data_IF_179208966159
#
_entry.id   IF_179208966159
#
_cell.length_a   1.000
_cell.length_b   1.000
_cell.length_c   1.000
_cell.angle_alpha   90.00
_cell.angle_beta   90.00
_cell.angle_gamma   90.00
#
_symmetry.space_group_name_H-M   'P 1'
#
loop_
_entity.id
_entity.type
_entity.pdbx_description
1 polymer ?
#
# COMPACT_ATOMS: atom_id res chain seq x y z
N UNK A 1 -5.99 3.20 10.21
CA UNK A 1 -5.71 2.96 8.79
C UNK A 1 -4.10 2.60 8.72
N UNK A 2 -3.36 1.82 8.22
CA UNK A 2 -1.98 1.32 8.21
C UNK A 2 -1.58 2.40 7.53
N UNK A 3 0.08 2.67 8.43
CA UNK A 3 0.53 3.68 7.74
C UNK A 3 2.00 3.02 8.03
N UNK A 4 2.81 2.83 6.95
CA UNK A 4 4.01 2.45 6.37
C UNK A 4 5.10 3.30 6.17
N UNK A 5 6.14 3.32 7.26
CA UNK A 5 7.78 3.81 7.25
C UNK A 5 8.99 2.87 6.52
N UNK A 6 8.60 3.48 5.27
CA UNK A 6 9.62 2.49 4.20
C UNK A 6 11.01 2.38 5.02
N UNK A 7 11.78 3.95 5.25
CA UNK A 7 12.98 3.66 6.37
C UNK A 7 13.03 2.32 7.45
N UNK A 8 12.71 2.23 8.02
CA UNK A 8 12.49 1.86 9.31
C UNK A 8 11.97 0.44 9.05
N UNK A 9 11.10 -0.25 7.80
CA UNK A 9 10.59 -0.89 7.68
C UNK A 9 9.26 -1.86 8.37
N UNK A 10 8.32 -0.34 9.00
CA UNK A 10 7.33 -0.99 9.75
C UNK A 10 5.80 -0.68 9.20
N UNK A 11 5.02 -0.93 9.75
CA UNK A 11 3.56 -0.81 9.71
C UNK A 11 3.18 -0.56 11.34
N UNK A 12 2.24 0.58 11.41
CA UNK A 12 1.44 1.18 12.28
C UNK A 12 0.13 1.25 12.03
N UNK A 13 -0.90 0.94 12.84
CA UNK A 13 -2.29 1.20 12.71
C UNK A 13 -2.29 2.81 13.59
N UNK A 14 -3.34 3.59 12.98
CA UNK A 14 -3.57 4.73 13.36
C UNK A 14 -5.14 4.85 13.07
N UNK A 15 -5.70 5.61 13.97
CA UNK A 15 -7.44 5.82 13.50
C UNK A 15 -7.28 7.21 13.81
N UNK A 16 -7.70 8.29 12.93
CA UNK A 16 -8.27 9.42 14.23
C UNK A 16 -9.68 9.31 14.24
N UNK A 17 -9.93 10.03 15.33
CA UNK A 17 -11.12 10.23 15.71
C UNK A 17 -12.22 11.03 14.32
N UNK A 18 -13.43 10.75 14.60
CA UNK A 18 -14.16 10.96 13.55
C UNK A 18 -14.61 12.24 13.60
N UNK A 19 -15.15 13.27 12.90
CA UNK A 19 -15.43 13.17 11.63
C UNK A 19 -13.79 13.07 10.57
N UNK A 20 -12.66 13.05 11.32
CA UNK A 20 -11.39 13.39 10.52
C UNK A 20 -10.72 12.81 9.63
N UNK A 21 -10.61 12.94 8.40
CA UNK A 21 -10.13 12.14 7.68
C UNK A 21 -8.80 11.39 7.82
N UNK A 22 -8.55 10.36 7.67
CA UNK A 22 -7.33 10.04 7.90
C UNK A 22 -6.03 10.72 7.05
N UNK A 23 -5.17 10.82 7.40
CA UNK A 23 -3.79 12.02 6.02
C UNK A 23 -3.57 10.87 5.35
N UNK A 24 -2.62 11.21 4.20
CA UNK A 24 -1.86 10.42 3.43
C UNK A 24 -0.94 10.15 4.08
N UNK A 25 -0.26 11.20 4.65
CA UNK A 25 1.44 10.73 5.13
C UNK A 25 1.27 10.92 6.55
N UNK A 26 2.19 10.75 7.44
CA UNK A 26 2.35 11.36 8.83
C UNK A 26 3.92 10.71 8.92
N UNK A 27 4.34 11.48 10.35
CA UNK A 27 5.60 11.06 10.97
C UNK A 27 5.49 9.81 11.57
N UNK A 28 6.50 8.77 11.12
CA UNK A 28 6.87 7.94 12.07
C UNK A 28 7.39 8.02 13.35
N UNK A 29 6.47 7.22 14.16
CA UNK A 29 6.47 7.58 15.66
C UNK A 29 8.11 6.44 15.78
N UNK A 30 8.31 5.49 15.43
CA UNK A 30 9.91 4.80 15.65
C UNK A 30 11.11 5.66 15.17
N UNK A 31 10.68 6.44 14.14
CA UNK A 31 12.80 6.88 13.20
C UNK A 31 11.94 8.29 13.02
N UNK A 32 10.96 8.94 13.18
CA UNK A 32 10.93 10.48 12.84
C UNK A 32 10.87 10.20 11.18
N UNK A 33 11.02 9.25 10.10
CA UNK A 33 11.12 9.72 8.74
C UNK A 33 9.42 9.91 8.57
N UNK A 34 9.03 10.07 6.88
CA UNK A 34 7.48 10.06 6.20
C UNK A 34 7.04 8.41 6.75
N UNK A 35 5.66 8.62 6.25
CA UNK A 35 5.22 7.31 6.43
C UNK A 35 3.53 7.42 5.59
N UNK A 36 3.13 6.42 5.01
CA UNK A 36 2.13 6.79 4.13
C UNK A 36 1.38 5.67 4.14
N UNK A 37 -0.01 5.94 4.16
CA UNK A 37 -1.22 5.83 4.34
C UNK A 37 -1.72 4.30 3.49
N UNK A 38 -1.82 2.82 3.81
CA UNK A 38 -1.66 2.00 3.17
C UNK A 38 -2.87 1.26 3.27
N UNK A 39 -4.36 1.74 3.91
CA UNK A 39 -5.19 1.41 4.28
C UNK A 39 -5.68 0.85 5.01
N UNK A 40 -7.12 0.06 4.79
CA UNK A 40 -7.05 -1.04 6.02
C UNK A 40 -7.02 -2.17 5.91
N UNK A 41 -6.64 -2.90 4.70
CA UNK A 41 -6.35 -4.48 3.77
C UNK A 41 -4.89 -4.06 4.13
N UNK A 42 -3.84 -3.66 3.96
CA UNK A 42 -2.45 -3.78 3.84
C UNK A 42 -1.72 -4.79 5.30
N UNK A 43 -1.28 -5.52 4.70
CA UNK A 43 -0.43 -6.89 5.91
C UNK A 43 0.90 -6.46 5.62
N UNK A 44 1.51 -6.31 6.77
CA UNK A 44 2.93 -6.12 6.14
C UNK A 44 3.63 -7.03 6.48
N UNK A 45 4.51 -7.34 5.25
CA UNK A 45 5.61 -8.59 5.91
C UNK A 45 6.54 -8.22 6.96
N UNK A 46 7.53 -9.64 7.77
CA UNK A 46 8.35 -8.99 8.34
C UNK A 46 9.81 -8.04 8.05
N UNK A 47 9.68 -7.43 9.26
CA UNK A 47 10.92 -6.07 8.87
C UNK A 47 11.86 -6.43 8.15
N UNK A 48 12.58 -7.68 8.36
CA UNK A 48 13.70 -8.34 8.04
C UNK A 48 13.39 -8.86 6.58
N UNK A 49 12.07 -8.70 5.95
CA UNK A 49 11.82 -9.70 4.74
C UNK A 49 12.21 -7.90 3.43
N UNK A 50 13.60 -7.86 3.01
CA UNK A 50 13.56 -6.68 2.39
C UNK A 50 13.32 -7.26 0.54
N UNK A 51 13.21 -8.30 0.20
CA UNK A 51 13.18 -8.36 -1.12
C UNK A 51 11.24 -7.89 -0.89
N UNK A 52 10.59 -8.22 0.23
CA UNK A 52 9.00 -7.62 0.14
C UNK A 52 8.75 -6.66 0.30
N UNK A 53 9.65 -5.72 1.18
CA UNK A 53 9.93 -3.94 1.54
C UNK A 53 9.76 -3.65 0.06
N UNK A 54 10.85 -3.84 -0.82
CA UNK A 54 11.06 -3.55 -1.65
C UNK A 54 9.72 -3.79 -2.93
N UNK A 55 9.29 -4.72 -2.90
CA UNK A 55 7.85 -4.96 -3.97
C UNK A 55 6.96 -3.56 -3.13
N UNK A 56 6.95 -3.45 -1.74
CA UNK A 56 5.78 -2.98 -1.51
C UNK A 56 6.19 -1.31 -2.03
N UNK A 57 7.52 -0.94 -2.25
CA UNK A 57 7.35 0.19 -2.34
C UNK A 57 7.35 0.87 -3.34
N UNK A 58 7.67 -0.11 -4.42
CA UNK A 58 7.49 -0.42 -6.07
C UNK A 58 6.00 -0.35 -6.63
N UNK A 59 5.15 -1.06 -5.52
CA UNK A 59 3.97 -0.88 -6.04
C UNK A 59 3.27 0.43 -5.21
N UNK A 60 3.87 0.93 -4.46
CA UNK A 60 3.58 2.84 -3.34
C UNK A 60 3.29 3.57 -4.96
N UNK A 61 5.20 3.17 -4.88
CA UNK A 61 5.09 4.58 -6.42
C UNK A 61 4.53 4.48 -7.49
N UNK A 62 3.61 3.38 -8.10
CA UNK A 62 2.92 3.23 -9.06
C UNK A 62 1.45 3.44 -8.48
N UNK A 63 1.32 4.08 -7.17
CA UNK A 63 -0.24 3.96 -7.17
C UNK A 63 -1.31 3.23 -6.31
N UNK A 64 -0.62 2.16 -6.34
CA UNK A 64 -1.07 0.66 -5.05
C UNK A 64 -0.76 0.59 -3.98
N UNK A 65 -2.22 0.91 -3.06
CA UNK A 65 -1.62 0.80 -1.44
C UNK A 65 -2.37 -0.11 -1.19
N UNK A 66 -2.65 -1.07 -2.00
CA UNK A 66 -3.41 -2.62 -1.31
C UNK A 66 -4.63 -2.54 -1.74
N UNK A 67 -5.76 -1.75 -1.95
CA UNK A 67 -6.72 -1.59 -2.30
C UNK A 67 -7.32 -2.75 -2.85
N UNK A 68 -8.73 -2.69 -3.10
CA UNK A 68 -9.28 -4.37 -3.77
C UNK A 68 -9.45 -3.58 -5.20
N UNK A 69 -8.66 -4.12 -6.12
CA UNK A 69 -9.04 -4.61 -7.64
C UNK A 69 -10.45 -4.94 -7.98
N UNK A 70 -11.22 -4.70 -8.47
CA UNK A 70 -11.88 -5.70 -8.79
C UNK A 70 -12.28 -5.44 -10.18
N UNK A 71 -11.78 -6.04 -11.29
CA UNK A 71 -11.83 -6.36 -12.90
C UNK A 71 -12.44 -6.92 -13.39
N UNK A 72 -13.70 -8.00 -12.64
CA UNK A 72 -14.86 -8.02 -12.77
C UNK A 72 -16.09 -7.43 -13.15
N UNK A 73 -16.79 -6.74 -13.75
CA UNK A 73 -17.64 -6.13 -13.40
C UNK A 73 -19.06 -6.90 -13.23
N UNK A 74 -19.00 -8.20 -13.28
CA UNK A 74 -20.65 -8.80 -12.99
C UNK A 74 -20.23 -9.85 -11.69
N UNK A 75 -18.98 -9.74 -11.09
CA UNK A 75 -18.87 -10.57 -9.69
C UNK A 75 -18.20 -9.50 -9.16
N UNK A 76 -18.38 -9.41 -8.28
CA UNK A 76 -17.97 -8.68 -7.42
C UNK A 76 -16.82 -8.82 -5.95
N UNK A 77 -17.16 -10.22 -6.20
CA UNK A 77 -16.19 -11.24 -4.97
C UNK A 77 -15.01 -11.39 -5.66
N UNK A 78 -14.42 -11.38 -7.18
CA UNK A 78 -13.80 -11.49 -7.81
C UNK A 78 -12.96 -10.34 -7.56
N UNK A 79 -11.77 -10.83 -6.93
CA UNK A 79 -10.60 -9.70 -6.18
C UNK A 79 -9.34 -9.93 -6.94
N UNK A 80 -8.97 -9.06 -7.60
CA UNK A 80 -7.45 -8.97 -8.34
C UNK A 80 -6.71 -9.72 -7.07
N UNK A 81 -5.89 -10.64 -7.54
CA UNK A 81 -4.51 -11.03 -6.16
C UNK A 81 -3.28 -9.76 -6.16
N UNK A 82 -3.17 -9.30 -5.27
CA UNK A 82 -1.35 -8.75 -5.64
C UNK A 82 -0.35 -9.14 -6.23
N UNK A 83 0.94 -9.15 -6.68
CA UNK A 83 1.79 -10.14 -6.86
C UNK A 83 2.42 -10.00 -5.68
N UNK A 84 3.21 -11.59 -5.36
CA UNK A 84 3.49 -12.05 -4.63
C UNK A 84 5.62 -11.76 -4.65
N UNK A 85 5.83 -11.39 -5.74
CA UNK A 85 7.54 -10.97 -5.82
C UNK A 85 7.70 -9.23 -6.69
N UNK A 86 8.81 -8.93 -6.87
CA UNK A 86 9.16 -7.45 -7.05
C UNK A 86 9.02 -7.69 -8.90
N UNK A 87 9.04 -8.61 -9.70
CA UNK A 87 8.96 -8.85 -11.09
C UNK A 87 8.12 -9.09 -11.56
N UNK A 88 6.96 -9.62 -10.79
CA UNK A 88 5.22 -9.94 -10.87
C UNK A 88 4.96 -8.51 -10.78
N UNK A 89 5.40 -7.58 -10.07
CA UNK A 89 5.13 -6.34 -9.42
C UNK A 89 4.94 -5.31 -10.81
N UNK A 90 6.23 -5.43 -11.34
CA UNK A 90 6.56 -4.96 -12.53
C UNK A 90 5.72 -5.09 -13.58
N UNK A 91 4.93 -6.17 -14.11
CA UNK A 91 3.89 -6.49 -14.65
C UNK A 91 2.29 -6.20 -14.47
N UNK A 92 2.52 -6.23 -12.81
CA UNK A 92 1.24 -6.03 -12.32
C UNK A 92 0.77 -4.20 -12.61
N UNK A 93 1.65 -3.30 -12.02
CA UNK A 93 1.45 -1.84 -12.29
C UNK A 93 1.16 -1.18 -14.01
N UNK A 94 1.49 -1.78 -15.00
CA UNK A 94 1.08 -2.13 -16.61
C UNK A 94 -0.27 -2.44 -16.78
N UNK A 95 -0.26 -4.01 -16.11
CA UNK A 95 -1.36 -4.16 -16.57
C UNK A 95 -2.52 -3.70 -15.77
N UNK A 96 -2.65 -3.32 -14.64
CA UNK A 96 -3.46 -2.70 -13.50
C UNK A 96 -3.44 -1.25 -13.53
N UNK A 97 -2.88 -0.63 -14.67
CA UNK A 97 -2.67 0.56 -14.23
C UNK A 97 -4.03 1.66 -14.13
N UNK A 98 -5.00 1.33 -14.87
CA UNK A 98 -6.26 1.69 -14.59
C UNK A 98 -7.07 2.07 -13.13
N UNK A 99 -6.64 0.44 -12.49
CA UNK A 99 -6.85 1.26 -11.13
C UNK A 99 -5.79 1.88 -9.73
N UNK A 100 -4.94 2.15 -10.59
CA UNK A 100 -3.81 3.13 -9.85
C UNK A 100 -4.64 4.23 -9.06
N UNK A 101 -4.36 4.56 -7.44
CA UNK A 101 -5.15 6.06 -7.07
C UNK A 101 -3.89 7.02 -7.63
N UNK A 102 -4.40 8.04 -8.02
CA UNK A 102 -2.86 9.41 -8.36
C UNK A 102 -2.71 9.62 -6.99
N UNK A 103 -1.51 9.48 -6.94
CA UNK A 103 -1.05 10.15 -5.68
C UNK A 103 -1.10 11.49 -6.51
N UNK A 104 -1.54 12.49 -6.00
CA UNK A 104 -1.01 13.91 -5.85
C UNK A 104 -0.31 14.67 -5.56
N UNK A 105 0.70 14.94 -5.74
CA UNK A 105 1.87 16.00 -5.00
C UNK A 105 0.75 17.13 -4.83
#
# INVERSE_FOLDING_TARGET
MSYVCFECCKSFMRQLPKPERNPETMTCPDCGNHSYNFGRHFKPPKKSDKKQWDKIRFLFKHGFRFQKIRNNPDNYYDTVPFPKTLEQAKEFVVKYKKFSIESWA
#
